data_IF_071965269650
#
_entry.id   IF_071965269650
#
_cell.length_a   1.000
_cell.length_b   1.000
_cell.length_c   1.000
_cell.angle_alpha   90.00
_cell.angle_beta   90.00
_cell.angle_gamma   90.00
#
_symmetry.space_group_name_H-M   'P 1'
#
loop_
_entity.id
_entity.type
_entity.pdbx_description
1 polymer ?
#
# COMPACT_ATOMS: atom_id res chain seq x y z
N UNK A 1 -8.24 3.76 30.73
CA UNK A 1 -8.81 3.65 29.02
C UNK A 1 -8.49 5.14 28.35
N UNK A 2 -8.74 5.12 27.22
CA UNK A 2 -8.81 5.98 26.01
C UNK A 2 -10.18 5.50 24.88
N UNK A 3 -10.65 7.17 24.84
CA UNK A 3 -12.22 7.20 24.06
C UNK A 3 -11.31 8.22 23.41
N UNK A 4 -12.22 8.03 21.82
CA UNK A 4 -12.20 8.65 20.73
C UNK A 4 -13.17 8.85 20.63
N UNK A 5 -13.94 10.13 21.27
CA UNK A 5 -15.63 10.47 21.45
C UNK A 5 -15.85 11.29 20.09
N UNK A 6 -16.93 11.03 19.67
CA UNK A 6 -18.12 12.11 18.99
C UNK A 6 -17.31 12.12 17.49
N UNK A 7 -16.93 11.05 16.94
CA UNK A 7 -16.12 11.30 15.61
C UNK A 7 -17.03 10.48 14.34
N UNK A 8 -16.97 10.45 13.11
CA UNK A 8 -17.44 9.61 12.13
C UNK A 8 -16.48 8.73 11.97
N UNK A 9 -16.63 7.35 12.90
CA UNK A 9 -16.27 6.06 12.35
C UNK A 9 -16.65 5.25 11.21
N UNK A 10 -15.71 5.24 10.61
CA UNK A 10 -15.81 4.17 9.32
C UNK A 10 -14.92 3.10 9.26
N UNK A 11 -15.44 1.87 9.51
CA UNK A 11 -15.08 0.40 9.51
C UNK A 11 -15.47 -0.34 8.35
N UNK A 12 -15.25 -0.03 7.66
CA UNK A 12 -15.66 -1.32 6.36
C UNK A 12 -15.91 -2.64 6.50
N UNK A 13 -14.96 -3.30 7.45
CA UNK A 13 -15.41 -4.95 7.98
C UNK A 13 -16.52 -4.84 8.40
N UNK A 14 -16.70 -4.31 9.46
CA UNK A 14 -17.78 -4.31 10.58
C UNK A 14 -19.10 -3.64 10.52
N UNK A 15 -18.84 -2.42 8.84
CA UNK A 15 -20.11 -2.10 8.22
C UNK A 15 -20.87 -0.98 8.77
N UNK A 16 -19.96 -0.15 9.80
CA UNK A 16 -20.00 1.05 11.00
C UNK A 16 -19.56 2.20 10.17
N UNK A 17 -20.43 3.02 9.49
CA UNK A 17 -20.12 4.16 9.07
C UNK A 17 -21.19 5.53 9.59
N UNK A 18 -20.85 5.93 10.63
CA UNK A 18 -21.87 6.77 11.69
C UNK A 18 -20.87 7.39 12.53
N UNK A 19 -21.46 8.62 13.17
CA UNK A 19 -21.01 9.01 14.74
C UNK A 19 -21.29 7.97 16.01
N UNK A 20 -19.47 7.67 16.28
CA UNK A 20 -19.58 7.03 17.40
C UNK A 20 -18.51 7.45 18.41
N UNK A 21 -17.95 6.47 19.34
CA UNK A 21 -17.03 6.60 19.78
C UNK A 21 -16.49 5.48 19.97
N UNK A 22 -14.65 5.13 20.02
CA UNK A 22 -14.21 4.47 19.98
C UNK A 22 -13.60 4.03 21.13
N UNK A 23 -13.55 2.66 21.63
CA UNK A 23 -13.03 3.05 23.55
C UNK A 23 -11.85 2.07 23.03
N UNK A 24 -10.31 2.26 23.56
CA UNK A 24 -9.56 1.42 23.82
C UNK A 24 -8.96 1.08 25.26
N UNK A 25 -8.12 -0.50 25.43
CA UNK A 25 -8.15 -0.48 26.78
C UNK A 25 -6.54 -1.90 26.58
N UNK A 26 -5.82 -1.38 27.57
CA UNK A 26 -4.60 -2.43 27.01
C UNK A 26 -3.80 -2.35 25.34
N UNK A 27 -3.86 -1.18 24.66
CA UNK A 27 -3.58 -1.63 23.76
C UNK A 27 -4.90 -2.20 22.55
N UNK A 28 -5.78 -2.65 22.88
CA UNK A 28 -6.23 -3.40 22.21
C UNK A 28 -7.61 -2.64 22.04
N UNK A 29 -8.34 -2.80 20.54
CA UNK A 29 -9.97 -2.25 20.68
C UNK A 29 -10.79 -2.89 21.81
N UNK A 30 -11.89 -1.87 22.69
CA UNK A 30 -12.41 -2.51 23.84
C UNK A 30 -13.77 -2.61 22.93
N UNK A 31 -14.68 -1.23 22.69
CA UNK A 31 -15.69 -1.57 21.88
C UNK A 31 -15.66 0.01 20.99
N UNK A 32 -17.01 -0.15 20.01
CA UNK A 32 -17.58 1.30 19.24
C UNK A 32 -18.97 1.13 19.72
N UNK A 33 -18.93 2.23 19.91
CA UNK A 33 -20.49 2.51 20.13
C UNK A 33 -20.58 4.02 20.50
N UNK A 34 -22.00 4.78 20.36
CA UNK A 34 -22.84 5.92 20.76
C UNK A 34 -22.42 6.33 22.46
N UNK A 35 -22.11 7.41 22.68
CA UNK A 35 -22.15 7.88 23.76
C UNK A 35 -21.64 7.01 25.16
N UNK A 36 -20.39 6.33 24.52
CA UNK A 36 -19.53 5.18 25.85
C UNK A 36 -19.14 6.37 26.66
N UNK A 37 -19.53 5.51 27.97
CA UNK A 37 -19.42 6.31 29.04
C UNK A 37 -18.13 6.30 29.72
N UNK A 38 -17.72 7.38 30.16
CA UNK A 38 -16.35 7.73 30.58
C UNK A 38 -16.32 8.19 32.12
N UNK A 39 -15.21 7.75 32.85
CA UNK A 39 -14.66 7.62 33.93
C UNK A 39 -13.24 9.35 34.20
N UNK A 40 -13.70 9.71 35.50
CA UNK A 40 -12.97 10.80 35.33
C UNK A 40 -11.40 10.28 35.33
N UNK A 41 -10.94 9.04 35.81
CA UNK A 41 -9.60 8.77 35.00
C UNK A 41 -9.18 8.42 33.50
N UNK A 42 -10.30 8.34 32.84
CA UNK A 42 -9.87 7.95 31.40
C UNK A 42 -9.23 8.94 30.69
N UNK A 43 -8.76 8.74 29.40
CA UNK A 43 -7.95 9.85 28.55
C UNK A 43 -9.45 9.88 27.33
N UNK A 44 -9.78 11.01 27.16
CA UNK A 44 -11.10 11.36 26.26
C UNK A 44 -10.41 12.16 25.56
N UNK A 45 -10.24 11.86 24.21
CA UNK A 45 -10.36 12.70 22.98
C UNK A 45 -11.30 13.16 22.44
N UNK A 46 -11.69 14.57 22.07
CA UNK A 46 -12.97 14.83 20.98
C UNK A 46 -12.19 14.89 19.76
N UNK A 47 -13.12 13.64 18.47
CA UNK A 47 -12.64 13.25 17.41
C UNK A 47 -14.15 14.42 16.48
N UNK A 48 -14.74 15.35 17.08
CA UNK A 48 -15.45 15.78 16.66
C UNK A 48 -15.28 16.38 15.00
N UNK A 49 -16.26 16.25 13.73
CA UNK A 49 -15.50 17.05 12.71
C UNK A 49 -14.62 15.88 12.10
N UNK A 50 -14.08 14.94 12.54
CA UNK A 50 -13.22 13.87 12.00
C UNK A 50 -13.56 12.87 11.85
N UNK A 51 -12.90 11.25 10.60
CA UNK A 51 -13.42 10.32 10.33
C UNK A 51 -12.31 9.75 11.74
N UNK A 52 -12.75 8.97 12.18
CA UNK A 52 -12.02 7.84 12.96
C UNK A 52 -12.04 6.54 11.79
N UNK A 53 -10.89 6.27 11.58
CA UNK A 53 -10.72 5.01 10.84
C UNK A 53 -9.85 3.82 11.21
N UNK A 54 -10.04 2.44 11.03
CA UNK A 54 -8.27 1.77 11.62
C UNK A 54 -7.27 1.83 10.84
N UNK A 55 -6.63 2.18 11.28
CA UNK A 55 -4.86 1.99 11.31
C UNK A 55 -4.66 1.91 9.74
N UNK A 56 -4.36 2.84 8.84
CA UNK A 56 -3.90 2.82 7.74
C UNK A 56 -2.85 1.47 7.25
N UNK A 57 -3.10 1.10 6.24
CA UNK A 57 -2.07 0.23 5.47
C UNK A 57 -1.66 0.49 4.51
N UNK A 58 -0.19 0.71 3.96
CA UNK A 58 0.35 1.08 2.37
C UNK A 58 0.55 -0.25 2.80
N UNK A 59 0.38 -0.83 1.65
CA UNK A 59 0.48 -2.02 0.91
C UNK A 59 2.06 -2.00 -0.40
N UNK A 60 2.28 -0.49 -0.54
CA UNK A 60 3.62 -0.83 -0.86
C UNK A 60 4.28 0.88 -0.92
N UNK A 61 5.49 0.49 -0.24
CA UNK A 61 6.74 1.17 -0.10
C UNK A 61 7.89 0.48 0.37
N UNK A 62 9.17 1.59 0.38
CA UNK A 62 10.38 0.84 0.59
C UNK A 62 10.96 1.65 1.44
N UNK A 63 10.93 0.87 3.07
CA UNK A 63 11.26 1.05 4.00
C UNK A 63 12.21 0.36 4.34
N UNK A 64 12.55 -0.46 3.95
CA UNK A 64 14.47 -1.40 4.23
C UNK A 64 15.19 -0.35 4.78
N UNK A 65 15.51 0.34 5.91
CA UNK A 65 16.43 1.11 6.52
C UNK A 65 17.85 1.13 6.19
N UNK A 66 18.42 0.32 5.51
CA UNK A 66 19.78 0.43 5.21
C UNK A 66 20.15 0.62 3.20
N UNK A 67 18.97 0.25 2.58
CA UNK A 67 18.76 0.64 1.53
C UNK A 67 18.71 2.09 1.25
N UNK A 68 19.60 2.32 -0.21
CA UNK A 68 19.60 4.10 -0.96
C UNK A 68 18.36 4.58 -0.62
N UNK A 69 17.52 3.86 -1.40
CA UNK A 69 15.83 4.00 -1.36
C UNK A 69 15.23 4.07 0.26
N UNK A 70 15.86 3.41 1.21
CA UNK A 70 14.46 3.30 1.86
C UNK A 70 14.41 4.47 2.93
N UNK A 71 13.07 4.23 3.20
CA UNK A 71 12.39 6.30 3.99
C UNK A 71 12.40 5.44 5.20
N UNK A 72 12.39 6.92 6.27
CA UNK A 72 12.46 6.83 7.54
C UNK A 72 11.07 6.84 7.92
N UNK A 73 10.91 5.30 7.73
CA UNK A 73 9.25 4.46 7.95
C UNK A 73 8.52 4.93 9.26
N UNK A 74 8.89 4.91 10.32
CA UNK A 74 7.96 5.49 11.65
C UNK A 74 7.51 6.70 11.48
N UNK A 75 8.30 8.05 11.46
CA UNK A 75 8.09 9.35 10.89
C UNK A 75 7.39 9.58 9.74
N UNK A 76 7.66 9.21 9.21
CA UNK A 76 6.43 9.07 7.54
C UNK A 76 5.32 8.41 7.11
N UNK A 77 5.18 6.99 8.12
CA UNK A 77 4.03 6.27 8.12
C UNK A 77 2.74 6.63 9.37
N UNK A 78 3.46 6.93 10.61
CA UNK A 78 2.70 7.67 11.50
C UNK A 78 1.87 8.87 11.47
N UNK A 79 2.60 9.95 11.14
CA UNK A 79 2.14 11.18 10.41
C UNK A 79 1.07 11.60 9.35
N UNK A 80 1.02 10.20 8.41
CA UNK A 80 0.13 10.07 7.41
C UNK A 80 -1.00 8.99 8.15
N UNK A 81 -1.49 8.41 9.01
CA UNK A 81 -2.12 7.96 9.63
C UNK A 81 -1.79 6.00 9.54
N UNK A 82 -0.58 5.63 8.95
CA UNK A 82 -0.39 4.43 8.83
C UNK A 82 0.43 3.88 9.87
N UNK A 83 -0.30 2.58 10.04
CA UNK A 83 0.18 1.69 11.05
C UNK A 83 0.82 0.71 10.76
N UNK A 84 0.31 -0.21 9.75
CA UNK A 84 1.30 -1.00 8.88
C UNK A 84 1.76 -0.69 7.63
N UNK A 85 3.16 -1.22 6.91
CA UNK A 85 3.58 -1.20 5.71
C UNK A 85 3.83 -2.00 5.41
N UNK A 86 4.06 -2.18 3.96
CA UNK A 86 4.92 -3.77 3.01
C UNK A 86 5.80 -2.72 2.25
N UNK A 87 7.08 -3.51 2.52
CA UNK A 87 8.32 -2.99 1.42
C UNK A 87 8.42 -4.05 0.59
N UNK A 88 7.97 -3.15 -0.58
CA UNK A 88 7.83 -4.27 -2.18
C UNK A 88 8.62 -4.45 -2.63
N UNK A 89 10.03 -5.06 -2.07
CA UNK A 89 10.81 -5.49 -2.22
C UNK A 89 12.20 -4.58 -2.60
N UNK A 90 12.05 -3.95 -1.49
CA UNK A 90 13.63 -3.38 -1.47
C UNK A 90 14.79 -4.28 -1.17
N UNK A 91 14.55 -5.33 -0.54
CA UNK A 91 15.70 -6.13 -0.22
C UNK A 91 15.57 -7.55 -0.87
N UNK A 92 16.60 -8.23 -1.01
CA UNK A 92 16.78 -9.99 -1.88
C UNK A 92 17.15 -11.13 -0.73
N UNK A 93 17.72 -12.07 -1.16
CA UNK A 93 17.93 -13.33 -0.05
C UNK A 93 19.46 -12.64 0.73
N UNK A 94 20.20 -12.13 -0.11
CA UNK A 94 21.67 -11.71 0.56
C UNK A 94 21.66 -10.79 1.96
N UNK A 95 20.13 -10.12 1.60
CA UNK A 95 20.64 -8.76 2.68
C UNK A 95 19.62 -8.52 3.64
N UNK A 96 18.20 -9.28 3.16
CA UNK A 96 16.76 -8.88 3.97
C UNK A 96 17.27 -9.07 5.52
N UNK A 97 18.15 -10.24 5.95
CA UNK A 97 18.63 -10.44 7.49
C UNK A 97 19.05 -8.94 8.20
N UNK A 98 19.66 -8.29 7.69
CA UNK A 98 20.10 -7.48 7.93
C UNK A 98 19.34 -5.75 7.72
N UNK A 99 18.41 -6.27 6.94
CA UNK A 99 17.43 -4.86 7.74
C UNK A 99 16.46 -5.77 8.60
N UNK A 100 15.76 -6.90 8.61
CA UNK A 100 14.82 -7.27 9.87
C UNK A 100 15.38 -7.01 11.12
N UNK A 101 17.15 -6.52 11.41
CA UNK A 101 17.84 -6.72 12.28
C UNK A 101 17.23 -4.79 12.89
N UNK A 102 16.88 -4.62 12.46
CA UNK A 102 16.58 -2.91 12.14
C UNK A 102 14.91 -2.96 12.65
N UNK A 103 14.57 -3.64 11.43
CA UNK A 103 13.41 -2.96 11.46
C UNK A 103 11.99 -4.32 12.42
N UNK A 104 12.78 -4.86 13.39
CA UNK A 104 11.76 -5.79 14.39
C UNK A 104 12.11 -5.05 15.45
N UNK A 105 12.82 -3.76 15.49
CA UNK A 105 13.09 -2.94 16.88
C UNK A 105 11.71 -1.56 16.59
N UNK A 106 11.23 -1.82 15.33
CA UNK A 106 9.81 -0.39 15.22
C UNK A 106 9.13 -1.02 15.64
N UNK A 107 7.89 0.29 16.35
CA UNK A 107 6.77 0.08 16.76
C UNK A 107 5.91 -0.32 15.31
N UNK A 108 5.60 0.22 14.43
CA UNK A 108 5.39 0.04 12.90
C UNK A 108 4.97 -1.22 12.70
N UNK A 109 4.05 -1.98 12.29
CA UNK A 109 3.84 -3.35 11.72
C UNK A 109 4.46 -3.26 10.19
N UNK A 110 5.37 -3.98 9.85
CA UNK A 110 6.38 -4.30 8.53
C UNK A 110 6.24 -5.74 8.16
N UNK A 111 5.45 -5.35 6.83
CA UNK A 111 5.78 -6.90 5.84
C UNK A 111 6.52 -6.51 4.60
N UNK A 112 7.06 -7.55 4.02
CA UNK A 112 7.62 -7.26 2.87
C UNK A 112 7.06 -8.32 1.76
N UNK A 113 7.73 -8.20 0.44
CA UNK A 113 7.78 -9.11 -0.06
C UNK A 113 9.41 -9.17 -0.78
N UNK A 114 9.93 -10.20 -0.81
CA UNK A 114 11.31 -10.53 -1.11
C UNK A 114 11.89 -10.46 -2.66
N UNK A 115 12.52 -9.25 -3.08
CA UNK A 115 12.69 -9.28 -4.15
C UNK A 115 13.77 -10.61 -5.10
N UNK A 116 12.89 -11.18 -6.42
CA UNK A 116 13.70 -12.26 -7.00
C UNK A 116 15.33 -12.69 -6.86
N UNK A 117 15.72 -10.81 -7.59
CA UNK A 117 16.92 -10.46 -7.22
C UNK A 117 18.04 -11.10 -6.21
N UNK A 118 19.08 -11.06 -6.09
CA UNK A 118 19.95 -11.48 -4.59
C UNK A 118 20.27 -10.41 -3.56
N UNK A 119 19.92 -9.02 -3.92
CA UNK A 119 20.11 -7.64 -3.14
C UNK A 119 18.93 -6.70 -3.23
N UNK A 120 17.80 -7.54 -4.17
CA UNK A 120 16.44 -6.48 -4.39
C UNK A 120 16.82 -4.90 -4.82
N UNK A 121 16.14 -4.42 -4.49
CA UNK A 121 16.60 -2.35 -4.50
C UNK A 121 17.38 -1.95 -4.16
N UNK A 122 18.31 -2.52 -3.52
CA UNK A 122 19.33 -1.79 -2.45
C UNK A 122 20.67 -1.54 -3.19
N UNK A 123 20.69 -1.78 -4.34
CA UNK A 123 21.87 -0.95 -4.93
C UNK A 123 21.22 0.53 -6.28
N UNK A 124 20.31 0.16 -6.22
CA UNK A 124 19.63 1.35 -7.13
C UNK A 124 19.68 2.73 -6.29
N UNK A 125 19.61 4.07 -7.39
CA UNK A 125 20.32 4.14 -8.21
C UNK A 125 21.35 3.36 -8.96
N UNK A 126 22.24 3.09 -8.31
CA UNK A 126 23.63 3.20 -8.99
C UNK A 126 24.02 1.88 -10.36
N UNK A 127 22.92 0.32 -9.87
CA UNK A 127 22.59 -0.75 -10.28
C UNK A 127 21.41 -0.78 -10.80
N UNK A 128 21.40 -2.10 -11.93
CA UNK A 128 20.14 -2.56 -12.05
C UNK A 128 19.83 -3.98 -11.47
N UNK A 129 18.84 -4.23 -11.15
CA UNK A 129 18.59 -5.53 -10.88
C UNK A 129 18.59 -6.70 -11.97
N UNK A 130 19.28 -7.67 -11.09
CA UNK A 130 19.77 -8.88 -12.43
C UNK A 130 18.25 -9.51 -11.72
N UNK A 131 17.45 -9.58 -13.31
CA UNK A 131 16.43 -10.54 -13.03
C UNK A 131 16.36 -11.70 -13.88
N UNK A 132 17.51 -11.98 -14.53
CA UNK A 132 17.71 -13.13 -14.74
C UNK A 132 17.99 -14.43 -14.08
N UNK A 133 16.97 -15.17 -14.28
CA UNK A 133 16.13 -16.29 -13.28
C UNK A 133 17.63 -17.87 -12.99
N UNK A 134 18.12 -17.44 -14.33
CA UNK A 134 19.31 -18.46 -14.31
C UNK A 134 20.40 -18.01 -13.25
N UNK A 135 20.79 -16.71 -12.64
CA UNK A 135 21.46 -16.11 -11.96
C UNK A 135 20.86 -16.11 -10.62
N UNK A 136 19.79 -15.91 -9.87
CA UNK A 136 18.96 -16.65 -8.83
C UNK A 136 19.56 -17.18 -7.77
N UNK A 137 20.04 -17.09 -6.60
CA UNK A 137 19.58 -17.69 -5.27
C UNK A 137 18.32 -18.30 -5.24
N UNK A 138 18.11 -19.43 -5.69
CA UNK A 138 16.84 -19.81 -5.02
C UNK A 138 16.76 -20.33 -3.73
N UNK A 139 17.51 -21.39 -3.53
CA UNK A 139 17.97 -22.07 -2.15
C UNK A 139 18.30 -20.62 -1.25
N UNK A 140 18.57 -19.99 -1.10
CA UNK A 140 19.04 -18.75 -0.40
C UNK A 140 17.22 -17.84 -0.27
N UNK A 141 16.99 -17.26 -1.17
CA UNK A 141 15.19 -17.28 -1.58
C UNK A 141 14.03 -18.46 -0.52
N UNK A 142 14.55 -19.05 -0.41
CA UNK A 142 13.36 -20.66 -0.15
C UNK A 142 13.81 -20.21 1.57
N UNK A 143 14.91 -20.34 1.88
CA UNK A 143 15.53 -20.30 3.27
C UNK A 143 15.01 -19.22 3.78
N UNK A 144 15.15 -18.16 3.31
CA UNK A 144 14.39 -16.67 3.50
C UNK A 144 13.04 -16.88 4.06
N UNK A 145 12.34 -17.30 3.32
CA UNK A 145 10.70 -17.61 3.62
C UNK A 145 10.51 -18.82 4.54
N UNK A 146 11.30 -20.00 4.75
CA UNK A 146 11.26 -21.08 6.01
C UNK A 146 11.49 -20.36 6.87
N UNK A 147 12.46 -19.08 7.31
CA UNK A 147 13.49 -18.63 8.51
C UNK A 147 11.62 -17.24 8.83
N UNK A 148 11.41 -16.67 7.84
CA UNK A 148 10.95 -15.04 8.02
C UNK A 148 9.37 -15.20 7.49
N UNK A 149 9.30 -16.12 6.69
CA UNK A 149 7.73 -16.12 6.69
C UNK A 149 6.79 -17.43 7.20
N UNK A 150 5.77 -17.62 6.86
CA UNK A 150 4.65 -18.23 7.34
C UNK A 150 3.32 -17.11 7.99
N UNK A 151 2.32 -17.41 8.64
CA UNK A 151 1.47 -16.34 9.33
C UNK A 151 1.98 -15.48 10.11
N UNK A 152 2.86 -16.06 11.02
CA UNK A 152 3.24 -14.90 11.98
C UNK A 152 4.79 -14.17 11.47
N UNK A 153 5.06 -14.82 10.29
CA UNK A 153 6.46 -14.18 9.46
C UNK A 153 6.14 -12.90 8.98
N UNK A 154 7.29 -11.85 8.53
CA UNK A 154 6.98 -10.43 7.97
C UNK A 154 7.28 -10.86 6.37
N UNK A 155 8.02 -12.21 5.92
CA UNK A 155 7.83 -12.28 4.24
C UNK A 155 6.78 -12.94 3.89
N UNK A 156 5.92 -12.34 3.19
CA UNK A 156 5.01 -12.11 2.82
C UNK A 156 4.66 -12.88 1.46
N UNK A 157 5.62 -11.97 -0.09
CA UNK A 157 5.55 -13.13 -1.44
C UNK A 157 6.48 -12.26 -1.75
N UNK A 158 7.00 -12.93 -3.16
CA UNK A 158 7.92 -12.18 -3.99
C UNK A 158 7.87 -11.19 -4.51
N UNK A 159 8.90 -10.30 -5.05
CA UNK A 159 8.53 -9.07 -5.93
C UNK A 159 9.56 -9.31 -7.32
N UNK A 160 9.30 -9.00 -8.44
CA UNK A 160 9.67 -8.53 -9.72
C UNK A 160 8.95 -7.57 -10.40
N UNK A 161 10.07 -6.81 -10.89
CA UNK A 161 9.53 -5.81 -11.84
C UNK A 161 9.88 -6.39 -13.26
N UNK A 162 9.38 -6.35 -14.39
CA UNK A 162 8.95 -6.60 -15.61
C UNK A 162 8.90 -5.24 -17.17
N UNK A 163 9.45 -4.14 -16.14
CA UNK A 163 10.10 -3.28 -17.15
C UNK A 163 10.61 -3.53 -18.32
N UNK A 164 10.57 -3.21 -19.30
CA UNK A 164 11.42 -3.65 -20.81
C UNK A 164 12.73 -3.34 -20.73
N UNK A 165 13.30 -2.19 -19.95
CA UNK A 165 14.67 -2.39 -20.04
C UNK A 165 15.31 -2.93 -18.82
N UNK A 166 14.69 -3.59 -18.24
CA UNK A 166 15.18 -4.35 -17.02
C UNK A 166 15.27 -5.88 -17.29
N UNK A 167 14.11 -6.37 -17.92
CA UNK A 167 13.97 -7.66 -18.76
C UNK A 167 14.46 -7.68 -19.38
N UNK A 168 14.91 -6.84 -20.95
CA UNK A 168 15.39 -7.05 -22.44
C UNK A 168 14.54 -8.05 -22.89
N UNK A 169 15.39 -9.15 -23.30
CA UNK A 169 15.31 -10.40 -24.37
C UNK A 169 14.70 -11.33 -23.53
N UNK A 170 14.59 -11.42 -22.12
CA UNK A 170 14.05 -12.07 -21.18
C UNK A 170 12.70 -12.48 -21.48
N UNK A 171 12.14 -10.99 -21.41
CA UNK A 171 10.32 -10.86 -21.58
C UNK A 171 9.98 -11.40 -20.16
N UNK A 172 8.56 -12.05 -20.82
CA UNK A 172 7.88 -12.27 -19.58
C UNK A 172 8.21 -13.61 -18.93
N UNK A 173 9.27 -14.33 -19.91
CA UNK A 173 9.53 -15.82 -19.20
C UNK A 173 10.32 -15.35 -17.79
N UNK A 174 10.34 -13.95 -16.72
CA UNK A 174 11.23 -13.83 -15.59
C UNK A 174 9.96 -14.03 -15.16
N UNK A 175 8.85 -13.28 -15.67
CA UNK A 175 7.50 -13.49 -14.45
C UNK A 175 6.76 -15.07 -14.21
N UNK A 176 6.99 -16.00 -15.49
CA UNK A 176 6.83 -17.19 -15.72
C UNK A 176 7.64 -17.88 -14.33
N UNK A 177 8.81 -17.89 -14.50
CA UNK A 177 10.00 -18.66 -13.72
C UNK A 177 9.77 -17.80 -11.86
N UNK A 178 9.20 -16.54 -11.70
CA UNK A 178 9.17 -15.93 -10.59
C UNK A 178 7.95 -16.37 -10.07
N UNK A 179 7.00 -17.00 -10.57
CA UNK A 179 5.12 -17.24 -10.81
C UNK A 179 5.40 -18.69 -10.46
N UNK A 180 6.67 -19.63 -10.94
CA UNK A 180 6.84 -21.48 -10.12
C UNK A 180 7.42 -21.07 -9.46
N UNK A 181 8.58 -19.82 -8.84
CA UNK A 181 9.02 -20.26 -7.97
C UNK A 181 8.26 -19.63 -6.37
N UNK A 182 6.99 -18.75 -6.66
CA UNK A 182 6.24 -18.89 -5.84
C UNK A 182 5.09 -19.28 -5.88
N UNK A 183 5.18 -20.88 -6.58
CA UNK A 183 4.37 -22.00 -6.38
C UNK A 183 5.07 -22.69 -5.28
N UNK A 184 6.45 -23.02 -5.75
CA UNK A 184 7.23 -24.04 -4.94
C UNK A 184 7.24 -23.45 -3.69
N UNK A 185 7.15 -22.70 -3.12
CA UNK A 185 7.35 -21.73 -2.24
C UNK A 185 5.87 -21.53 -1.42
N UNK A 186 4.76 -21.55 -2.45
CA UNK A 186 3.27 -21.41 -1.70
C UNK A 186 3.39 -19.67 -0.95
N UNK A 187 3.60 -18.99 -2.03
CA UNK A 187 3.89 -17.57 -1.99
C UNK A 187 2.79 -16.95 -2.91
N UNK A 188 2.33 -15.71 -3.04
CA UNK A 188 1.75 -14.67 -3.83
C UNK A 188 3.20 -14.07 -4.41
N UNK A 189 2.57 -13.57 -6.06
CA UNK A 189 3.63 -12.85 -6.72
C UNK A 189 3.33 -11.33 -6.77
N UNK A 190 4.09 -10.25 -6.45
CA UNK A 190 3.83 -8.73 -6.82
C UNK A 190 4.81 -8.61 -7.73
N UNK A 191 3.91 -8.24 -8.88
CA UNK A 191 4.72 -7.76 -10.36
C UNK A 191 4.56 -6.37 -10.69
N UNK A 192 5.91 -5.20 -10.68
CA UNK A 192 5.80 -4.01 -11.70
C UNK A 192 5.29 -4.09 -12.57
N UNK A 193 4.67 -3.47 -13.20
CA UNK A 193 3.77 -3.54 -14.84
C UNK A 193 4.32 -2.36 -15.39
N UNK A 194 5.20 -1.30 -14.55
CA UNK A 194 5.02 0.01 -15.88
C UNK A 194 6.44 -0.12 -17.10
N UNK A 195 5.78 -0.25 -18.16
CA UNK A 195 6.69 0.19 -19.35
C UNK A 195 7.08 -1.64 -19.48
N UNK A 196 6.13 -2.41 -19.62
CA UNK A 196 6.20 -3.87 -19.67
C UNK A 196 6.36 -4.26 -21.22
N UNK A 197 7.46 -5.54 -21.08
CA UNK A 197 8.00 -5.79 -22.48
C UNK A 197 6.98 -6.73 -23.47
N UNK A 198 5.98 -6.32 -23.50
CA UNK A 198 4.96 -7.14 -24.02
C UNK A 198 3.67 -6.15 -23.86
N UNK A 199 2.40 -7.28 -24.35
CA UNK A 199 1.18 -6.79 -23.96
C UNK A 199 0.81 -6.74 -22.34
N UNK A 200 -0.21 -5.86 -22.09
CA UNK A 200 -0.38 -6.42 -21.02
C UNK A 200 -1.51 -7.18 -20.40
N UNK A 201 -2.20 -7.65 -21.32
CA UNK A 201 -2.97 -9.33 -21.22
C UNK A 201 -2.48 -10.25 -21.15
N UNK A 202 -1.04 -10.14 -22.21
CA UNK A 202 -0.39 -11.36 -21.73
C UNK A 202 0.22 -11.32 -20.24
N UNK A 203 1.02 -10.69 -19.69
CA UNK A 203 1.35 -10.56 -18.28
C UNK A 203 0.19 -10.97 -17.42
N UNK A 204 -0.61 -10.44 -17.56
CA UNK A 204 -2.24 -11.29 -16.95
C UNK A 204 -3.14 -12.21 -17.13
N UNK A 205 -2.60 -12.43 -17.77
CA UNK A 205 -2.74 -14.70 -18.27
C UNK A 205 -1.54 -15.32 -17.56
N UNK A 206 -0.37 -14.68 -17.23
CA UNK A 206 0.40 -15.24 -16.22
C UNK A 206 -0.05 -15.14 -14.82
N UNK A 207 -0.36 -14.18 -13.95
CA UNK A 207 -0.81 -14.31 -12.70
C UNK A 207 -1.53 -15.28 -12.01
N UNK A 208 -1.95 -15.52 -11.09
CA UNK A 208 -2.35 -16.64 -10.46
C UNK A 208 -3.51 -15.67 -9.39
N UNK A 209 -4.93 -16.68 -8.94
CA UNK A 209 -5.00 -16.19 -7.95
C UNK A 209 -4.25 -15.69 -6.54
N UNK A 210 -4.73 -14.26 -5.78
CA UNK A 210 -3.56 -14.14 -4.85
C UNK A 210 -2.36 -13.26 -5.25
N UNK A 211 -2.32 -13.70 -6.57
CA UNK A 211 -0.97 -12.64 -7.05
C UNK A 211 -1.24 -10.63 -7.54
N UNK A 212 -0.92 -10.48 -7.31
CA UNK A 212 -1.02 -8.40 -7.33
C UNK A 212 -0.31 -7.74 -8.64
N UNK A 213 -0.85 -7.18 -9.22
CA UNK A 213 -0.31 -6.64 -10.42
C UNK A 213 -0.34 -5.38 -10.02
N UNK A 214 0.99 -4.60 -9.58
CA UNK A 214 0.88 -3.02 -9.23
C UNK A 214 1.34 -2.30 -10.20
N UNK A 215 0.84 -0.70 -9.80
CA UNK A 215 1.21 0.61 -10.63
C UNK A 215 0.03 0.55 -11.60
N UNK A 216 -0.75 0.08 -11.74
CA UNK A 216 -2.35 -0.20 -12.36
C UNK A 216 -2.75 0.33 -13.13
N UNK A 217 -2.78 1.78 -12.49
CA UNK A 217 -3.17 3.13 -13.75
C UNK A 217 -1.54 3.51 -14.93
N UNK A 218 -0.76 3.32 -14.63
CA UNK A 218 0.87 3.12 -15.49
C UNK A 218 0.29 3.79 -17.01
N UNK A 219 0.85 4.49 -17.71
CA UNK A 219 0.63 4.96 -18.57
C UNK A 219 2.08 4.90 -19.63
N UNK A 220 2.62 4.07 -19.32
CA UNK A 220 4.34 4.06 -20.03
C UNK A 220 4.10 2.39 -20.79
N UNK A 221 3.96 2.55 -21.81
CA UNK A 221 3.83 1.16 -22.63
C UNK A 221 2.92 0.72 -23.08
N UNK A 222 1.98 -0.32 -23.30
CA UNK A 222 0.68 -1.11 -23.13
C UNK A 222 0.41 -1.19 -21.69
N UNK A 223 -1.18 -0.43 -21.49
CA UNK A 223 -1.83 -0.08 -20.31
C UNK A 223 -3.01 -1.15 -20.30
N UNK A 224 -4.13 -1.20 -19.25
CA UNK A 224 -5.10 -0.79 -18.61
C UNK A 224 -6.06 -0.75 -19.84
N UNK A 225 -5.59 0.59 -21.02
CA UNK A 225 -6.82 0.83 -22.30
C UNK A 225 -5.80 0.41 -23.17
N UNK A 226 -7.21 -0.38 -23.99
CA UNK A 226 -7.18 -0.59 -25.34
C UNK A 226 -6.83 0.03 -26.40
N UNK A 227 -6.35 0.01 -27.53
CA UNK A 227 -6.23 1.18 -28.75
C UNK A 227 -7.72 1.49 -29.20
N UNK A 228 -9.19 0.76 -28.91
CA UNK A 228 -10.40 1.21 -28.84
C UNK A 228 -10.64 2.44 -27.63
N UNK A 229 -9.75 2.59 -27.12
CA UNK A 229 -9.66 3.39 -25.32
C UNK A 229 -10.05 3.05 -24.39
N UNK A 230 -11.13 1.80 -24.68
CA UNK A 230 -11.36 1.27 -23.03
C UNK A 230 -10.73 0.21 -22.11
N UNK A 231 -11.09 -0.35 -21.23
CA UNK A 231 -10.59 -1.04 -20.26
C UNK A 231 -10.46 -2.44 -21.40
N UNK A 232 -9.00 -2.85 -21.20
CA UNK A 232 -9.36 -4.48 -21.98
C UNK A 232 -9.90 -5.59 -20.87
N UNK A 233 -10.62 -6.53 -21.79
CA UNK A 233 -11.11 -7.57 -21.21
C UNK A 233 -10.37 -8.47 -20.47
N UNK A 234 -8.65 -8.50 -20.35
CA UNK A 234 -7.87 -9.13 -19.92
C UNK A 234 -7.67 -9.00 -18.30
N UNK A 235 -8.02 -7.37 -17.98
CA UNK A 235 -8.27 -7.10 -16.69
C UNK A 235 -9.31 -7.85 -16.23
N UNK A 236 -10.66 -7.49 -16.71
CA UNK A 236 -11.48 -7.86 -15.88
C UNK A 236 -11.66 -9.25 -15.74
N UNK A 237 -11.26 -10.58 -16.49
CA UNK A 237 -10.66 -12.05 -16.76
C UNK A 237 -9.82 -12.16 -15.39
N UNK A 238 -8.88 -11.40 -15.35
CA UNK A 238 -7.83 -11.17 -14.06
C UNK A 238 -8.34 -11.33 -13.00
N UNK A 239 -8.85 -9.93 -12.33
CA UNK A 239 -9.82 -9.84 -11.38
C UNK A 239 -10.79 -11.10 -11.29
N UNK A 240 -11.67 -11.94 -12.04
CA UNK A 240 -12.57 -12.79 -11.67
C UNK A 240 -12.00 -13.71 -11.14
N UNK A 241 -10.43 -14.16 -11.74
CA UNK A 241 -9.63 -15.22 -11.33
C UNK A 241 -9.31 -14.99 -10.06
N UNK A 242 -9.51 -13.37 -9.11
CA UNK A 242 -8.58 -12.95 -7.95
C UNK A 242 -7.12 -12.77 -8.06
N UNK A 243 -6.48 -12.53 -9.09
CA UNK A 243 -5.78 -11.09 -8.97
C UNK A 243 -6.04 -9.87 -8.69
N UNK A 244 -5.05 -9.69 -7.73
CA UNK A 244 -5.45 -8.13 -7.03
C UNK A 244 -4.58 -7.04 -8.15
N UNK A 245 -5.38 -5.78 -7.95
CA UNK A 245 -5.06 -4.95 -8.76
C UNK A 245 -4.59 -3.47 -7.71
N UNK A 246 -3.37 -3.15 -7.70
CA UNK A 246 -2.54 -1.76 -6.72
C UNK A 246 -2.46 -0.63 -7.32
N UNK A 247 -2.75 0.54 -6.91
CA UNK A 247 -2.74 1.48 -7.22
C UNK A 247 -1.31 2.04 -6.45
N UNK A 248 -0.34 1.83 -6.72
CA UNK A 248 1.11 2.57 -5.90
C UNK A 248 1.70 3.77 -6.86
N UNK A 249 1.55 5.00 -6.99
CA UNK A 249 1.82 5.28 -7.52
C UNK A 249 3.10 6.53 -7.92
N UNK A 250 4.14 6.28 -6.37
CA UNK A 250 5.01 6.93 -7.03
C UNK A 250 5.28 8.36 -7.39
N UNK A 251 6.46 8.30 -8.02
CA UNK A 251 6.58 9.72 -9.07
C UNK A 251 6.44 9.46 -10.48
N UNK A 252 6.29 8.11 -10.78
CA UNK A 252 5.77 7.90 -12.61
C UNK A 252 5.25 7.12 -12.86
N UNK A 253 4.65 6.36 -12.01
CA UNK A 253 3.84 5.06 -12.17
C UNK A 253 2.23 4.86 -11.89
N UNK A 254 1.78 6.24 -12.56
CA UNK A 254 0.48 6.38 -12.06
C UNK A 254 0.24 7.51 -13.22
N UNK A 255 -0.98 7.31 -13.99
CA UNK A 255 -1.32 7.78 -15.47
C UNK A 255 -2.35 8.33 -15.53
N UNK A 256 -2.89 9.74 -15.30
CA UNK A 256 -3.98 10.33 -15.08
C UNK A 256 -4.80 10.20 -15.98
N UNK A 257 -4.81 10.15 -17.68
CA UNK A 257 -5.75 9.60 -18.43
C UNK A 257 -6.56 7.81 -18.02
N UNK A 258 -5.13 8.13 -18.37
CA UNK A 258 -5.59 6.07 -17.67
C UNK A 258 -6.60 5.39 -16.32
N UNK A 259 -6.29 6.62 -15.68
CA UNK A 259 -6.70 6.11 -14.46
C UNK A 259 -7.92 6.32 -14.43
N UNK A 260 -8.49 8.21 -14.91
CA UNK A 260 -10.09 8.62 -15.70
C UNK A 260 -10.69 7.85 -16.23
N UNK A 261 -10.30 6.76 -16.94
CA UNK A 261 -10.84 5.40 -17.76
C UNK A 261 -11.15 5.07 -17.15
N UNK A 262 -10.44 4.45 -16.34
CA UNK A 262 -10.63 3.41 -15.70
C UNK A 262 -11.75 2.88 -14.74
N UNK A 263 -11.74 4.56 -13.65
CA UNK A 263 -12.43 4.57 -12.65
C UNK A 263 -14.09 5.09 -13.01
N UNK A 264 -14.20 5.61 -14.65
CA UNK A 264 -15.47 5.77 -15.39
C UNK A 264 -16.18 4.45 -15.92
N UNK A 265 -15.01 3.35 -15.66
CA UNK A 265 -15.74 2.38 -16.38
C UNK A 265 -15.84 1.02 -15.00
N UNK A 266 -15.69 1.62 -13.84
CA UNK A 266 -15.71 1.26 -12.45
C UNK A 266 -14.71 0.11 -12.33
N UNK A 267 -13.75 0.35 -12.70
CA UNK A 267 -12.19 -0.72 -12.74
C UNK A 267 -11.56 0.01 -11.71
N UNK A 268 -12.23 -0.02 -10.39
CA UNK A 268 -11.26 0.48 -9.11
C UNK A 268 -10.09 -0.41 -8.22
N UNK A 269 -9.26 0.17 -7.59
CA UNK A 269 -8.28 -0.49 -7.02
C UNK A 269 -8.80 -1.27 -5.82
N UNK A 270 -7.77 -2.77 -6.14
CA UNK A 270 -8.03 -3.46 -4.83
C UNK A 270 -7.45 -2.77 -4.01
N UNK A 271 -6.41 -2.55 -3.90
CA UNK A 271 -5.12 -2.00 -2.47
C UNK A 271 -4.90 0.07 -3.45
N UNK A 272 -4.89 0.89 -2.55
CA UNK A 272 -4.28 1.98 -2.33
C UNK A 272 -2.92 2.41 -1.67
N UNK A 273 -2.11 2.55 -2.54
CA UNK A 273 -0.90 2.58 -2.02
C UNK A 273 0.25 3.47 -2.12
N UNK A 274 1.27 3.81 -1.72
CA UNK A 274 2.55 4.93 -2.07
C UNK A 274 2.95 5.10 -2.70
N UNK A 275 4.13 3.89 -3.21
CA UNK A 275 5.35 3.55 -3.76
C UNK A 275 6.07 4.86 -3.49
N UNK A 276 6.67 4.80 -2.13
CA UNK A 276 7.05 5.86 -1.79
C UNK A 276 8.61 5.08 -1.53
N UNK A 277 9.73 6.55 -1.67
CA UNK A 277 11.25 5.68 -1.72
C UNK A 277 11.61 7.27 -1.09
N UNK A 278 12.88 7.39 -0.80
CA UNK A 278 13.51 8.24 -0.21
C UNK A 278 13.99 9.63 -1.25
N UNK A 279 13.83 8.64 -2.74
CA UNK A 279 14.05 9.54 -3.83
C UNK A 279 12.04 10.04 -4.02
N UNK A 280 11.18 9.93 -3.91
CA UNK A 280 10.10 10.24 -4.24
C UNK A 280 9.11 10.91 -3.23
N UNK A 281 9.99 10.85 -2.22
CA UNK A 281 9.17 11.49 -0.55
C UNK A 281 8.62 12.81 -0.37
N UNK A 282 9.40 13.73 -1.90
CA UNK A 282 9.18 15.16 -1.55
C UNK A 282 8.94 15.58 -2.75
N UNK A 283 8.55 14.95 -4.23
CA UNK A 283 8.21 15.39 -5.33
C UNK A 283 6.36 15.92 -5.40
N UNK A 284 6.37 17.04 -5.54
CA UNK A 284 4.99 17.16 -6.26
C UNK A 284 4.75 17.82 -7.32
N UNK A 285 3.76 17.40 -7.84
CA UNK A 285 2.14 17.08 -6.96
C UNK A 285 1.84 15.58 -7.25
N UNK A 286 2.93 14.47 -7.15
CA UNK A 286 2.65 13.16 -7.30
C UNK A 286 2.17 12.20 -5.76
N UNK A 287 2.72 11.48 -5.51
CA UNK A 287 2.30 10.40 -4.44
C UNK A 287 3.37 10.74 -3.54
N UNK A 288 3.18 11.43 -2.29
CA UNK A 288 4.14 11.92 -1.36
C UNK A 288 3.93 11.80 0.14
N UNK A 289 2.54 10.91 0.38
CA UNK A 289 2.21 10.12 1.65
C UNK A 289 0.99 9.32 1.43
N UNK A 290 0.23 8.76 2.31
CA UNK A 290 -1.06 7.93 2.50
C UNK A 290 -2.41 9.13 2.41
N UNK A 291 -2.32 9.74 3.21
CA UNK A 291 -3.23 10.66 2.96
C UNK A 291 -3.35 11.65 1.62
N UNK A 292 -2.15 11.73 1.06
CA UNK A 292 -2.07 12.76 -0.28
C UNK A 292 -3.04 11.47 -1.09
N UNK A 293 -2.89 10.22 -1.29
CA UNK A 293 -2.95 9.37 -2.04
C UNK A 293 -4.94 9.27 -1.53
N UNK A 294 -5.15 9.56 -0.33
CA UNK A 294 -6.49 8.84 -0.21
C UNK A 294 -7.34 10.26 -0.74
N UNK A 295 -6.66 11.37 -0.47
CA UNK A 295 -6.99 13.10 -0.97
C UNK A 295 -7.36 12.68 -2.73
N UNK A 296 -6.44 12.38 -3.27
CA UNK A 296 -6.37 12.05 -4.71
C UNK A 296 -7.58 11.17 -5.41
N UNK A 297 -7.35 9.70 -4.31
CA UNK A 297 -8.71 9.18 -5.66
C UNK A 297 -10.01 9.26 -4.93
N UNK A 298 -10.26 9.92 -3.95
CA UNK A 298 -11.40 11.00 -3.46
C UNK A 298 -11.76 11.46 -4.27
N UNK A 299 -10.80 12.96 -4.94
CA UNK A 299 -11.14 14.02 -5.49
C UNK A 299 -11.47 13.08 -7.01
N UNK A 300 -10.69 12.24 -7.10
CA UNK A 300 -11.19 11.67 -8.29
C UNK A 300 -12.38 11.11 -8.89
N UNK A 301 -13.00 10.89 -7.78
CA UNK A 301 -14.51 10.05 -7.61
C UNK A 301 -14.94 8.97 -7.48
N UNK A 302 -14.05 8.06 -6.32
CA UNK A 302 -14.16 7.10 -5.74
C UNK A 302 -14.59 7.38 -4.27
N UNK A 303 -15.36 7.01 -4.03
CA UNK A 303 -16.18 7.13 -2.71
C UNK A 303 -15.10 7.35 -1.37
N UNK A 304 -15.21 7.61 -0.33
CA UNK A 304 -14.16 7.51 0.39
C UNK A 304 -14.25 6.59 0.91
N UNK A 305 -15.15 6.19 1.54
CA UNK A 305 -15.39 4.75 2.23
C UNK A 305 -14.63 3.69 1.18
N UNK A 306 -15.15 3.50 0.01
CA UNK A 306 -14.51 2.54 -1.00
C UNK A 306 -12.33 3.09 -0.83
N UNK A 307 -12.18 4.26 -0.86
CA UNK A 307 -10.66 4.52 -0.34
C UNK A 307 -10.23 3.69 1.01
N UNK A 308 -10.81 4.42 1.75
CA UNK A 308 -10.47 3.37 3.37
C UNK A 308 -10.36 1.91 3.29
N UNK A 309 -11.82 1.10 2.59
CA UNK A 309 -11.54 -0.11 2.18
C UNK A 309 -10.04 -0.55 1.82
N UNK A 310 -9.85 0.04 0.61
CA UNK A 310 -8.75 -0.50 -0.11
C UNK A 310 -7.23 0.01 0.95
N UNK A 311 -7.59 0.93 1.70
CA UNK A 311 -6.18 1.10 2.44
C UNK A 311 -6.47 0.97 4.06
N UNK A 312 -7.36 -0.55 4.33
CA UNK A 312 -7.18 -0.75 5.72
C UNK A 312 -7.73 -2.63 5.58
N UNK A 313 -8.84 -2.85 5.35
CA UNK A 313 -9.57 -4.45 5.26
C UNK A 313 -9.11 -5.11 3.82
N UNK A 314 -8.98 -4.61 3.10
CA UNK A 314 -8.66 -5.12 1.60
C UNK A 314 -7.05 -5.21 1.89
N UNK A 315 -6.33 -4.49 2.07
CA UNK A 315 -4.75 -4.92 2.26
C UNK A 315 -4.33 -6.19 3.54
N UNK A 316 -5.32 -5.72 4.47
CA UNK A 316 -5.05 -7.06 5.64
C UNK A 316 -5.84 -8.01 5.26
N UNK A 317 -6.74 -8.05 4.47
CA UNK A 317 -7.36 -9.57 4.17
C UNK A 317 -6.08 -10.20 3.31
N UNK A 318 -5.53 -9.89 2.31
CA UNK A 318 -4.59 -10.20 1.64
C UNK A 318 -2.90 -10.40 2.21
N UNK A 319 -2.84 -9.47 3.16
CA UNK A 319 -1.75 -9.84 4.64
C UNK A 319 -1.80 -11.04 5.50
N UNK A 320 -3.06 -11.44 5.21
CA UNK A 320 -3.71 -12.67 6.33
C UNK A 320 -3.85 -11.44 7.73
N UNK A 321 -4.01 -10.40 7.68
CA UNK A 321 -4.03 -9.92 9.06
C UNK A 321 -5.47 -9.99 9.78
N UNK A 322 -6.58 -10.17 9.19
CA UNK A 322 -8.13 -10.09 9.33
C UNK A 322 -8.59 -10.30 10.84
N UNK A 323 -7.54 -11.16 11.74
CA UNK A 323 -7.03 -11.58 12.96
C UNK A 323 -6.97 -10.28 13.84
N UNK A 324 -6.19 -9.55 13.28
CA UNK A 324 -5.39 -8.62 14.39
C UNK A 324 -5.43 -6.79 13.71
N UNK A 325 -5.78 -6.97 12.39
CA UNK A 325 -5.76 -5.29 12.03
C UNK A 325 -6.49 -4.95 10.46
N UNK A 326 -7.00 -3.80 10.63
CA UNK A 326 -7.83 -3.39 9.48
C UNK A 326 -9.49 -3.23 9.98
N UNK A 327 -9.49 -3.29 11.05
CA UNK A 327 -11.06 -2.91 11.33
C UNK A 327 -10.70 -2.77 13.29
N UNK A 328 -11.66 -2.04 13.84
CA UNK A 328 -12.43 -2.29 14.77
C UNK A 328 -12.69 -2.85 15.70
N UNK A 329 -12.54 -4.89 14.68
CA UNK A 329 -13.35 -5.46 16.16
C UNK A 329 -12.58 -5.49 17.50
N UNK A 330 -13.39 -5.82 18.34
CA UNK A 330 -13.31 -6.07 19.62
C UNK A 330 -12.43 -6.71 19.70
N UNK A 331 -10.98 -6.72 20.76
CA UNK A 331 -10.24 -7.52 21.10
C UNK A 331 -8.50 -7.00 19.47
N UNK A 332 -9.04 -7.01 18.72
CA UNK A 332 -8.01 -6.30 17.33
C UNK A 332 -6.87 -5.21 18.42
N UNK A 333 -5.78 -5.14 17.70
CA UNK A 333 -4.56 -4.34 18.38
C UNK A 333 -5.34 -2.86 17.63
N UNK A 334 -4.94 -1.94 18.86
CA UNK A 334 -5.91 -0.69 18.66
C UNK A 334 -4.68 0.29 18.07
N UNK A 335 -4.53 0.33 16.55
CA UNK A 335 -4.63 0.29 15.40
C UNK A 335 -5.58 1.46 14.59
N UNK A 336 -5.54 2.74 14.99
CA UNK A 336 -6.60 3.94 14.52
C UNK A 336 -5.81 5.31 13.80
N UNK A 337 -6.20 5.57 12.44
CA UNK A 337 -6.10 6.95 12.14
C UNK A 337 -7.53 7.86 12.57
N UNK A 338 -7.22 9.46 12.54
CA UNK A 338 -8.12 10.39 13.10
C UNK A 338 -7.73 10.89 11.69
N UNK A 339 -8.85 11.26 11.05
CA UNK A 339 -8.47 11.75 9.97
C UNK A 339 -9.20 13.18 9.63
N UNK A 340 -9.21 14.58 9.73
CA UNK A 340 -9.71 15.83 9.43
C UNK A 340 -9.89 16.07 8.00
N UNK A 341 -11.38 15.81 7.88
CA UNK A 341 -11.91 16.38 6.05
C UNK A 341 -11.27 18.08 6.28
N UNK A 342 -10.58 18.92 5.07
CA UNK A 342 -10.52 20.41 5.17
C UNK A 342 -10.87 20.67 4.22
N UNK A 343 -11.51 21.46 3.31
CA UNK A 343 -11.93 22.10 2.39
C UNK A 343 -10.61 22.77 1.66
N UNK A 344 -10.20 22.72 1.01
CA UNK A 344 -8.72 22.78 0.39
C UNK A 344 -8.35 22.67 -1.16
N UNK A 345 -8.39 23.51 -1.48
CA UNK A 345 -7.44 23.30 -3.34
C UNK A 345 -6.26 22.98 -3.35
N UNK A 346 -6.14 21.31 -3.54
CA UNK A 346 -5.02 20.86 -3.73
C UNK A 346 -4.62 20.57 -5.50
N UNK A 347 -3.03 20.70 -5.86
CA UNK A 347 -3.51 20.30 -7.16
C UNK A 347 -2.22 18.76 -6.93
N UNK A 348 -3.09 17.67 -7.65
CA UNK A 348 -2.24 16.59 -7.50
C UNK A 348 -2.32 16.04 -9.32
N UNK A 349 -1.30 15.22 -9.47
CA UNK A 349 -0.77 14.91 -10.70
C UNK A 349 0.10 13.78 -11.25
N UNK A 350 0.08 13.40 -12.21
CA UNK A 350 0.63 11.86 -12.51
C UNK A 350 2.43 12.23 -12.62
N UNK A 351 3.20 13.42 -12.92
CA UNK A 351 4.49 13.76 -12.94
C UNK A 351 5.07 14.86 -12.26
N UNK A 352 5.75 14.73 -11.34
CA UNK A 352 6.42 15.69 -10.48
C UNK A 352 6.52 17.52 -11.44
N UNK A 353 6.33 18.40 -11.04
CA UNK A 353 6.45 19.42 -11.69
C UNK A 353 8.13 20.39 -12.36
N UNK A 354 7.61 20.22 -13.49
CA UNK A 354 8.20 20.38 -14.72
C UNK A 354 8.44 19.23 -15.24
N UNK A 355 7.66 18.16 -15.39
CA UNK A 355 7.97 17.06 -15.86
C UNK A 355 7.74 17.81 -17.71
N UNK A 356 8.35 16.91 -18.50
CA UNK A 356 7.23 16.54 -20.05
C UNK A 356 5.84 15.82 -19.86
N UNK A 357 4.64 16.13 -20.34
CA UNK A 357 3.81 15.43 -20.32
C UNK A 357 3.03 15.27 -19.29
N UNK A 358 2.80 15.94 -18.34
CA UNK A 358 2.59 16.37 -16.84
C UNK A 358 0.77 16.55 -16.93
N UNK A 359 0.46 15.73 -16.58
CA UNK A 359 -1.51 15.91 -16.28
C UNK A 359 -1.72 16.17 -14.85
N UNK A 360 -2.66 17.12 -14.91
CA UNK A 360 -2.94 17.54 -13.35
C UNK A 360 -4.28 17.92 -12.91
N UNK A 361 -5.05 17.43 -12.14
CA UNK A 361 -6.48 18.18 -12.15
C UNK A 361 -6.38 18.49 -10.31
N UNK A 362 -7.50 19.42 -10.02
CA UNK A 362 -7.19 20.14 -8.20
C UNK A 362 -8.44 19.23 -7.49
N UNK A 363 -8.13 18.99 -6.62
CA UNK A 363 -9.44 18.34 -5.57
C UNK A 363 -9.57 19.56 -4.63
N UNK A 364 -10.75 19.16 -4.16
CA UNK A 364 -11.33 20.39 -3.52
C UNK A 364 -10.96 19.76 -2.03
N UNK A 365 -10.75 18.79 -1.47
CA UNK A 365 -10.90 18.38 -0.10
C UNK A 365 -9.94 17.54 -0.01
N UNK A 366 -8.76 17.61 1.12
CA UNK A 366 -7.58 16.98 1.91
C UNK A 366 -8.47 15.94 3.05
N UNK A 367 -7.68 14.95 3.45
CA UNK A 367 -7.67 14.18 4.37
C UNK A 367 -5.99 14.20 5.48
N UNK A 368 -6.32 15.11 6.44
CA UNK A 368 -5.24 15.17 7.04
C UNK A 368 -5.15 14.16 8.34
N UNK A 369 -4.33 13.43 8.58
CA UNK A 369 -4.06 13.15 9.82
C UNK A 369 -3.71 14.02 11.30
N UNK A 370 -4.70 13.65 11.88
CA UNK A 370 -4.64 14.69 13.09
C UNK A 370 -4.17 13.91 14.35
N UNK A 371 -4.74 12.61 14.25
CA UNK A 371 -4.03 11.38 15.52
C UNK A 371 -4.01 10.15 15.02
N UNK A 372 -2.34 9.55 15.68
CA UNK A 372 -2.73 7.98 14.88
C UNK A 372 -2.07 7.28 16.29
N UNK A 373 -2.99 6.29 16.37
CA UNK A 373 -2.45 5.28 17.66
C UNK A 373 -1.92 3.90 17.30
N UNK A 374 -1.00 3.61 17.58
CA UNK A 374 -0.25 1.80 17.38
C UNK A 374 -0.55 1.33 18.69
N UNK A 375 -1.52 0.33 18.53
CA UNK A 375 -1.22 -0.67 19.65
C UNK A 375 -1.85 0.16 20.96
N UNK A 376 -2.99 0.90 20.56
CA UNK A 376 -3.05 2.10 21.81
C UNK A 376 -2.65 3.28 22.04
N UNK A 377 -1.40 3.13 21.59
CA UNK A 377 -0.78 3.97 21.96
C UNK A 377 -0.10 5.16 20.82
N UNK A 378 -0.02 6.50 21.63
CA UNK A 378 -0.48 7.85 20.72
C UNK A 378 1.49 7.96 20.02
N UNK A 379 1.16 7.50 18.63
CA UNK A 379 2.54 7.70 18.08
C UNK A 379 2.48 9.04 17.25
N UNK A 380 1.50 9.71 16.81
CA UNK A 380 1.84 10.64 16.09
C UNK A 380 0.10 11.38 16.67
N UNK A 381 0.83 13.28 16.88
CA UNK A 381 -1.02 14.21 17.30
C UNK A 381 -0.42 15.29 16.32
N UNK A 382 -0.99 15.55 15.37
CA UNK A 382 -1.02 17.32 14.83
C UNK A 382 -1.23 18.33 16.40
N UNK A 383 -0.03 19.35 16.07
CA UNK A 383 -0.32 20.55 17.20
C UNK A 383 -2.08 21.35 17.21
N UNK A 384 -2.84 21.46 16.20
CA UNK A 384 -4.29 21.83 16.34
C UNK A 384 -5.29 20.70 16.43
N UNK A 385 -4.93 19.71 17.31
CA UNK A 385 -5.92 18.26 17.44
C UNK A 385 -5.72 18.05 19.18
#
# INVERSE_FOLDING_TARGET
MLILKNGHVLDPLNQVDKTADVAVENGRILSVGEGLPAKDSDNVIDASGCYVVPGLIDHHAHVAPLAKIGLPSEALCFSSGVTTVVDAGSTGCANYIYHMGILERLRLNIRAYLNVCTTGLDSLPGCLEDVNPAHWDRNGIKECFARFGGPKGRLHGLKLRTSAPIVKDLGYKVLEETVKLGEEIGVPVMVHCTNPPGELAELLEILRPGDTITHMYMNIGPNLIGEDGKLIDAAWKARERGVFFEAADARAHFGLPVAEKAIAEGFLPDFIATDLTKLSMNLRPTSFSMSMQISKYTAMGIPFAKVIECTTVNPARELGLLDSAGSFTEGFAADVAVLRPVDMETVHGDRPYGSKDQHTFVGHRIYQPVLTLKNGEMVYRDMTF
#
